data_IF_904884903692
#
_entry.id   IF_904884903692
#
_cell.length_a   1.000
_cell.length_b   1.000
_cell.length_c   1.000
_cell.angle_alpha   90.00
_cell.angle_beta   90.00
_cell.angle_gamma   90.00
#
_symmetry.space_group_name_H-M   'P 1'
#
loop_
_entity.id
_entity.type
_entity.pdbx_description
1 polymer ?
#
# COMPACT_ATOMS: atom_id res chain seq x y z
N UNK A 1 -12.82 12.58 -2.24
CA UNK A 1 -13.98 12.72 -1.92
C UNK A 1 -13.80 12.05 -0.76
N UNK A 2 -15.14 12.17 -0.10
CA UNK A 2 -14.87 11.97 1.23
C UNK A 2 -14.42 12.48 2.60
N UNK A 3 -13.50 12.43 3.67
CA UNK A 3 -13.37 12.55 4.63
C UNK A 3 -11.80 12.35 4.36
N UNK A 4 -10.84 13.42 4.60
CA UNK A 4 -9.30 13.28 4.43
C UNK A 4 -9.00 12.78 5.88
N UNK A 5 -7.30 12.40 5.59
CA UNK A 5 -6.85 12.34 7.30
C UNK A 5 -6.54 13.08 8.50
N UNK A 6 -6.20 13.92 7.30
CA UNK A 6 -6.10 15.38 8.37
C UNK A 6 -7.39 15.80 9.15
N UNK A 7 -8.78 15.11 8.18
CA UNK A 7 -9.60 16.07 9.11
C UNK A 7 -10.35 14.84 10.08
N UNK A 8 -10.12 13.58 9.30
CA UNK A 8 -10.52 12.35 10.64
C UNK A 8 -9.61 12.67 11.78
N UNK A 9 -8.06 12.77 11.94
CA UNK A 9 -7.22 13.06 12.89
C UNK A 9 -8.01 14.44 13.82
N UNK A 10 -8.25 15.22 13.30
CA UNK A 10 -9.60 16.48 13.77
C UNK A 10 -10.21 16.20 14.49
N UNK A 11 -11.54 15.31 13.96
CA UNK A 11 -12.30 14.84 14.58
C UNK A 11 -11.95 13.29 15.20
N UNK A 12 -11.03 12.84 15.52
CA UNK A 12 -10.58 11.75 16.62
C UNK A 12 -11.71 10.84 15.77
N UNK A 13 -11.72 10.53 14.61
CA UNK A 13 -12.01 9.55 14.04
C UNK A 13 -11.10 8.02 13.73
N UNK A 14 -11.07 7.47 14.05
CA UNK A 14 -9.88 6.21 13.97
C UNK A 14 -10.21 5.89 12.40
N UNK A 15 -9.00 5.63 11.95
CA UNK A 15 -9.09 5.09 10.63
C UNK A 15 -7.31 4.25 9.80
N UNK A 16 -7.86 3.91 8.99
CA UNK A 16 -6.32 3.05 8.68
C UNK A 16 -6.57 3.86 7.23
N UNK A 17 -5.05 3.82 6.82
CA UNK A 17 -4.75 4.04 5.25
C UNK A 17 -4.19 3.17 4.20
N UNK A 18 -4.57 2.62 3.38
CA UNK A 18 -3.83 1.97 1.84
C UNK A 18 -3.71 2.97 0.83
N UNK A 19 -2.23 2.84 0.84
CA UNK A 19 -2.08 3.43 -0.65
C UNK A 19 -2.07 2.51 -2.17
N UNK A 20 -2.10 2.68 -2.82
CA UNK A 20 -1.71 1.70 -4.13
C UNK A 20 -1.33 2.56 -5.52
N UNK A 21 -0.60 1.99 -5.83
CA UNK A 21 0.10 2.84 -7.24
C UNK A 21 -0.57 1.85 -8.26
N UNK A 22 -1.22 2.13 -9.74
CA UNK A 22 -1.41 1.22 -10.49
C UNK A 22 -1.36 2.52 -11.90
N UNK A 23 -1.73 1.59 -12.94
CA UNK A 23 -1.93 1.93 -14.01
C UNK A 23 -3.44 2.51 -14.65
N UNK A 24 -3.21 3.41 -15.53
CA UNK A 24 -4.82 4.72 -15.97
C UNK A 24 -5.33 2.81 -16.44
N UNK A 25 -4.94 2.21 -17.61
CA UNK A 25 -5.27 1.20 -18.16
C UNK A 25 -4.13 -0.31 -18.03
N UNK A 26 -4.33 -0.89 -18.87
CA UNK A 26 -3.63 -2.75 -19.42
C UNK A 26 -2.06 -1.96 -19.76
N UNK A 27 -1.66 -2.18 -18.68
CA UNK A 27 0.01 -1.97 -18.93
C UNK A 27 0.55 -2.16 -20.20
N UNK A 28 0.16 -3.43 -20.49
CA UNK A 28 0.59 -3.92 -22.18
C UNK A 28 0.02 -2.93 -23.24
N UNK A 29 -1.05 -2.49 -22.75
CA UNK A 29 -1.60 -1.54 -24.19
C UNK A 29 -0.93 -0.26 -24.02
N UNK A 30 -0.75 0.67 -25.00
CA UNK A 30 0.12 1.99 -25.24
C UNK A 30 -0.48 3.01 -24.62
N UNK A 31 0.33 3.81 -24.19
CA UNK A 31 -0.12 4.72 -23.39
C UNK A 31 -0.04 4.37 -21.61
N UNK A 32 -0.37 3.34 -21.08
CA UNK A 32 -0.79 3.46 -19.99
C UNK A 32 -0.01 4.40 -18.69
N UNK A 33 -0.52 4.77 -18.35
CA UNK A 33 0.09 6.05 -16.76
C UNK A 33 0.19 5.48 -16.01
N UNK A 34 1.25 5.67 -14.78
CA UNK A 34 0.37 5.34 -13.62
C UNK A 34 -0.37 6.50 -12.63
N UNK A 35 -1.03 6.03 -12.05
CA UNK A 35 -1.93 7.17 -11.02
C UNK A 35 -1.55 6.42 -9.47
N UNK A 36 -2.16 7.23 -8.66
CA UNK A 36 -1.36 6.90 -7.27
C UNK A 36 -3.27 7.22 -6.40
N UNK A 37 -3.90 6.17 -6.07
CA UNK A 37 -4.74 5.94 -4.97
C UNK A 37 -4.72 6.08 -3.37
N UNK A 38 -5.53 6.98 -2.25
CA UNK A 38 -5.20 6.84 -1.38
C UNK A 38 -6.71 6.58 -0.43
N UNK A 39 -6.97 5.57 -0.11
CA UNK A 39 -8.11 5.55 0.65
C UNK A 39 -7.79 5.64 2.62
N UNK A 40 -9.37 6.13 3.09
CA UNK A 40 -9.15 5.71 4.63
C UNK A 40 -10.55 4.82 4.63
N UNK A 41 -9.85 4.17 6.01
CA UNK A 41 -11.08 3.18 5.93
C UNK A 41 -11.35 2.92 7.55
N UNK A 42 -12.51 2.77 7.74
CA UNK A 42 -12.45 2.47 9.43
C UNK A 42 -11.68 0.93 9.55
N UNK A 43 -11.04 1.17 10.60
CA UNK A 43 -10.16 -0.31 11.08
C UNK A 43 -11.12 -1.46 11.58
N UNK A 44 -12.51 -1.07 12.30
CA UNK A 44 -13.18 -1.99 12.86
C UNK A 44 -14.05 -2.85 11.50
N UNK A 45 -14.56 -2.12 10.61
CA UNK A 45 -15.35 -2.59 9.93
C UNK A 45 -15.15 -2.15 8.52
N UNK A 46 -14.35 -1.76 8.18
CA UNK A 46 -13.39 -1.47 6.69
C UNK A 46 -14.97 -0.78 6.01
N UNK A 47 -15.52 0.55 6.79
CA UNK A 47 -15.91 1.34 6.10
C UNK A 47 -15.40 2.33 5.62
N UNK A 48 -15.89 2.68 4.23
CA UNK A 48 -14.77 3.37 3.21
C UNK A 48 -14.94 5.03 3.93
N UNK A 49 -14.00 5.92 4.45
CA UNK A 49 -14.41 7.14 4.98
C UNK A 49 -14.03 7.96 4.45
N UNK A 50 -12.66 7.87 2.90
CA UNK A 50 -12.50 8.88 2.12
C UNK A 50 -11.32 8.04 1.23
N UNK A 51 -11.33 9.09 -0.03
CA UNK A 51 -10.87 8.61 -1.09
C UNK A 51 -9.96 9.84 -1.78
N UNK A 52 -8.32 9.64 -2.23
CA UNK A 52 -7.55 10.45 -2.78
C UNK A 52 -7.13 9.87 -4.17
N UNK A 53 -7.05 10.31 -5.25
CA UNK A 53 -6.03 10.20 -6.58
C UNK A 53 -5.53 10.91 -6.86
N UNK A 54 -4.40 10.80 -7.64
CA UNK A 54 -3.38 11.58 -8.18
C UNK A 54 -3.13 11.07 -9.59
N UNK A 55 -2.96 11.90 -10.37
CA UNK A 55 -2.31 11.02 -11.82
C UNK A 55 -2.69 11.90 -13.11
N UNK A 56 -2.66 11.27 -14.16
CA UNK A 56 -2.67 12.10 -15.69
C UNK A 56 -4.12 11.65 -16.26
N UNK A 57 -4.53 10.82 -15.72
CA UNK A 57 -5.40 9.71 -16.98
C UNK A 57 -6.39 9.32 -15.90
N UNK A 58 -7.69 8.91 -15.98
CA UNK A 58 -8.42 8.19 -15.70
C UNK A 58 -8.71 8.07 -14.38
N UNK A 59 -8.32 9.29 -13.23
CA UNK A 59 -8.30 9.65 -12.20
C UNK A 59 -9.89 9.74 -12.05
N UNK A 60 -10.73 10.77 -12.24
CA UNK A 60 -12.33 11.15 -12.20
C UNK A 60 -12.62 10.07 -11.96
N UNK A 61 -12.81 9.11 -13.35
CA UNK A 61 -13.37 7.67 -12.92
C UNK A 61 -13.34 7.10 -11.77
N UNK A 62 -12.27 6.63 -11.72
CA UNK A 62 -11.57 5.99 -10.09
C UNK A 62 -12.28 6.93 -8.93
N UNK A 63 -12.06 8.23 -8.81
CA UNK A 63 -13.02 9.38 -7.80
C UNK A 63 -14.56 9.05 -7.39
N UNK A 64 -14.97 9.21 -9.01
CA UNK A 64 -16.87 8.81 -8.79
C UNK A 64 -16.94 7.50 -8.36
N UNK A 65 -16.08 6.44 -8.76
CA UNK A 65 -16.48 5.15 -8.21
C UNK A 65 -16.55 4.77 -6.90
N UNK A 66 -15.35 5.41 -6.32
CA UNK A 66 -15.13 5.54 -4.78
C UNK A 66 -16.19 6.62 -4.22
N UNK A 67 -15.89 7.53 -4.76
CA UNK A 67 -17.71 8.33 -4.12
C UNK A 67 -18.94 7.74 -4.27
N UNK A 68 -18.97 7.00 -5.34
CA UNK A 68 -20.72 6.54 -5.07
C UNK A 68 -20.65 5.35 -3.88
N UNK A 69 -19.53 4.72 -3.65
CA UNK A 69 -19.49 3.48 -2.82
C UNK A 69 -19.59 4.12 -1.44
N UNK A 70 -18.38 5.67 -1.04
CA UNK A 70 -18.79 6.29 0.12
C UNK A 70 -20.34 6.39 0.54
N UNK A 71 -20.73 7.03 -0.42
CA UNK A 71 -22.07 8.12 -0.61
C UNK A 71 -22.86 7.16 0.04
N UNK A 72 -22.98 5.74 -1.06
CA UNK A 72 -23.77 4.62 -0.05
C UNK A 72 -23.44 3.64 1.20
N UNK A 73 -22.40 3.96 1.88
CA UNK A 73 -22.23 4.35 3.01
C UNK A 73 -21.29 2.80 3.09
N UNK A 74 -20.74 2.04 2.00
CA UNK A 74 -20.20 0.96 2.01
C UNK A 74 -19.07 0.86 2.15
N UNK A 75 -17.83 -0.43 2.01
CA UNK A 75 -17.03 -0.93 2.97
C UNK A 75 -15.70 -1.05 1.78
N UNK A 76 -14.65 -1.47 2.00
CA UNK A 76 -13.34 -2.30 1.23
C UNK A 76 -13.58 -3.17 0.50
N UNK A 77 -14.70 -3.83 1.45
CA UNK A 77 -15.25 -5.09 0.57
C UNK A 77 -16.16 -5.03 -0.86
N UNK A 78 -16.80 -3.64 -0.97
CA UNK A 78 -17.52 -3.11 -2.37
C UNK A 78 -16.92 -2.89 -2.86
N UNK A 79 -15.15 -2.24 -2.91
CA UNK A 79 -14.45 -1.93 -3.48
C UNK A 79 -13.61 -3.24 -4.55
N UNK A 80 -13.51 -4.26 -3.83
CA UNK A 80 -12.86 -5.55 -3.98
C UNK A 80 -14.01 -6.30 -5.23
N UNK A 81 -15.06 -6.09 -4.68
CA UNK A 81 -16.52 -6.43 -5.42
C UNK A 81 -16.96 -5.74 -6.91
N UNK A 82 -16.54 -4.66 -7.09
CA UNK A 82 -16.51 -3.64 -8.22
C UNK A 82 -16.56 -4.46 -9.38
N UNK A 83 -17.43 -4.33 -9.92
CA UNK A 83 -17.14 -5.39 -11.43
C UNK A 83 -17.04 -3.84 -12.28
N UNK A 84 -15.91 -3.41 -12.90
CA UNK A 84 -16.05 -2.25 -13.61
C UNK A 84 -15.62 -2.96 -15.23
N UNK A 85 -16.41 -1.54 -16.11
CA UNK A 85 -16.14 -1.79 -17.76
C UNK A 85 -14.55 -2.07 -18.09
N UNK A 86 -14.36 -3.42 -18.38
CA UNK A 86 -12.85 -3.75 -18.66
C UNK A 86 -12.50 -3.70 -20.42
N UNK A 87 -12.15 -2.90 -21.16
CA UNK A 87 -10.71 -3.34 -22.28
C UNK A 87 -9.97 -2.72 -22.33
N UNK A 88 -8.72 -3.57 -22.48
CA UNK A 88 -7.30 -2.84 -22.14
C UNK A 88 -6.86 -1.70 -22.91
N UNK A 89 -7.48 -1.06 -23.87
CA UNK A 89 -7.33 1.15 -23.36
C UNK A 89 -8.13 1.75 -22.63
N UNK A 90 -9.26 0.89 -21.61
CA UNK A 90 -9.97 1.74 -20.68
C UNK A 90 -9.33 1.26 -18.96
N UNK A 91 -9.13 0.08 -18.96
CA UNK A 91 -8.98 -0.36 -17.56
C UNK A 91 -7.89 -1.65 -17.76
N UNK A 92 -8.24 -1.84 -16.53
CA UNK A 92 -7.19 -3.35 -16.18
C UNK A 92 -7.81 -4.29 -15.24
N UNK A 93 -8.18 -5.81 -15.41
CA UNK A 93 -8.67 -6.74 -15.19
C UNK A 93 -8.80 -6.90 -13.31
N UNK A 94 -8.05 -6.23 -12.96
CA UNK A 94 -7.97 -5.68 -11.72
C UNK A 94 -7.97 -4.09 -11.36
N UNK A 95 -8.57 -3.46 -11.82
CA UNK A 95 -8.21 -1.85 -11.45
C UNK A 95 -7.91 -1.31 -10.51
N UNK A 96 -7.17 -0.36 -10.04
CA UNK A 96 -6.67 0.21 -8.94
C UNK A 96 -7.93 0.44 -7.86
N UNK A 97 -9.07 0.28 -7.96
CA UNK A 97 -10.09 0.86 -6.89
C UNK A 97 -9.70 -0.68 -6.31
N UNK A 98 -10.05 -1.87 -7.33
CA UNK A 98 -10.22 -2.96 -6.49
C UNK A 98 -8.71 -3.42 -5.91
N UNK A 99 -7.71 -2.72 -6.05
CA UNK A 99 -6.56 -3.09 -5.87
C UNK A 99 -6.54 -2.44 -4.53
N UNK A 100 -7.09 -0.99 -4.11
CA UNK A 100 -7.01 -0.47 -2.69
C UNK A 100 -8.28 -1.40 -1.52
N UNK A 101 -9.15 -2.02 -2.15
CA UNK A 101 -9.88 -2.63 -1.20
C UNK A 101 -9.08 -3.87 -1.30
N UNK A 102 -8.17 -4.64 -1.87
CA UNK A 102 -7.76 -5.91 -1.32
C UNK A 102 -6.35 -5.12 -0.81
N UNK A 103 -5.79 -4.35 -0.77
CA UNK A 103 -4.39 -3.84 0.30
C UNK A 103 -5.00 -3.50 1.42
N UNK A 104 -6.24 -2.95 1.72
CA UNK A 104 -7.19 -2.91 2.98
C UNK A 104 -7.83 -4.09 3.47
N UNK A 105 -8.09 -4.71 2.79
CA UNK A 105 -8.27 -5.77 3.49
C UNK A 105 -7.09 -7.10 3.91
N UNK A 106 -6.57 -6.86 3.23
CA UNK A 106 -4.95 -7.86 3.62
C UNK A 106 -4.77 -6.83 5.59
N UNK A 107 -4.54 -5.84 5.56
CA UNK A 107 -4.54 -4.89 6.64
C UNK A 107 -5.63 -5.27 7.77
N UNK A 108 -6.26 -5.48 7.31
CA UNK A 108 -7.43 -5.36 8.46
C UNK A 108 -7.67 -7.28 8.67
N UNK A 109 -6.98 -8.42 8.14
CA UNK A 109 -7.34 -9.52 8.27
C UNK A 109 -5.82 -10.08 8.33
N UNK A 110 -5.11 -9.25 9.09
CA UNK A 110 -3.82 -8.96 9.72
C UNK A 110 -2.86 -9.84 9.11
N UNK A 111 -2.91 -10.00 7.55
CA UNK A 111 -1.80 -10.66 6.58
C UNK A 111 -0.71 -9.85 6.36
N UNK A 112 -1.08 -8.64 6.68
CA UNK A 112 0.38 -7.19 6.73
C UNK A 112 -0.08 -6.24 7.55
N UNK A 113 0.93 -6.10 8.29
CA UNK A 113 0.69 -4.79 9.17
C UNK A 113 1.71 -4.12 8.24
N UNK A 114 1.52 -2.58 7.99
CA UNK A 114 1.47 -1.38 7.57
C UNK A 114 1.74 0.05 8.31
N UNK A 115 2.67 0.51 7.85
CA UNK A 115 3.17 1.33 9.09
C UNK A 115 3.07 2.63 8.04
N UNK A 116 2.64 4.20 8.24
CA UNK A 116 2.95 5.32 7.72
C UNK A 116 4.51 5.86 8.08
N UNK A 117 4.89 6.55 6.72
CA UNK A 117 6.29 7.10 7.10
C UNK A 117 6.19 8.23 8.48
N UNK A 118 5.32 8.72 8.83
CA UNK A 118 4.84 9.27 9.93
C UNK A 118 5.37 8.54 11.00
N UNK A 119 4.67 7.03 11.09
CA UNK A 119 4.35 6.08 12.19
C UNK A 119 6.46 6.07 12.21
N UNK A 120 6.63 5.72 11.00
CA UNK A 120 8.28 5.35 10.85
C UNK A 120 8.96 6.39 11.47
N UNK A 121 8.93 7.71 11.31
CA UNK A 121 9.66 8.85 12.05
C UNK A 121 9.67 8.59 13.68
N UNK A 122 8.39 8.24 14.08
CA UNK A 122 8.16 8.30 15.43
C UNK A 122 8.91 6.79 15.93
N UNK A 123 9.30 5.82 15.35
CA UNK A 123 9.95 4.81 15.75
C UNK A 123 11.15 5.11 16.70
N UNK A 124 11.42 4.29 17.49
CA UNK A 124 12.91 3.82 18.11
C UNK A 124 13.63 3.38 17.26
N UNK A 125 15.12 4.03 16.05
CA UNK A 125 15.71 3.51 15.54
C UNK A 125 16.46 2.02 16.30
N UNK A 126 16.58 2.02 17.23
CA UNK A 126 17.12 1.52 18.37
C UNK A 126 16.80 -0.01 18.17
N UNK A 127 15.41 -0.04 18.12
CA UNK A 127 14.54 -1.48 17.86
C UNK A 127 14.04 -1.57 16.76
N UNK A 128 14.47 -0.88 15.61
CA UNK A 128 13.96 -1.01 14.37
C UNK A 128 14.92 -1.19 13.42
N UNK A 129 14.80 -2.51 12.36
CA UNK A 129 16.02 -2.05 11.15
C UNK A 129 15.14 -1.85 9.98
N UNK A 130 15.71 -1.19 9.12
CA UNK A 130 15.50 -0.59 7.87
C UNK A 130 15.74 -1.86 6.88
N UNK A 131 15.19 -2.35 6.02
CA UNK A 131 15.46 -3.34 4.90
C UNK A 131 14.53 -2.41 3.69
N UNK A 132 15.68 -1.93 2.81
CA UNK A 132 14.92 -1.57 1.78
C UNK A 132 15.44 -3.20 0.30
N UNK A 133 13.74 -3.42 0.40
CA UNK A 133 14.25 -4.73 -0.69
C UNK A 133 14.40 -4.54 -2.73
N UNK A 134 14.49 -3.43 -2.86
CA UNK A 134 14.59 -2.96 -4.17
C UNK A 134 16.21 -3.47 -4.43
N UNK A 135 16.33 -3.19 -5.83
CA UNK A 135 17.82 -3.67 -6.55
C UNK A 135 18.54 -3.26 -5.82
N UNK A 136 19.87 -3.85 -5.71
CA UNK A 136 21.24 -2.97 -5.54
C UNK A 136 21.45 -1.88 -6.07
N UNK A 137 21.25 -1.49 -7.58
CA UNK A 137 21.17 -0.15 -8.26
C UNK A 137 20.21 0.60 -8.09
N UNK A 138 18.95 0.42 -7.18
CA UNK A 138 18.12 1.63 -7.00
C UNK A 138 17.91 1.44 -5.94
N UNK A 139 18.96 0.73 -5.02
CA UNK A 139 19.35 1.51 -3.42
C UNK A 139 20.86 2.02 -3.48
N UNK A 140 21.60 1.96 -4.74
CA UNK A 140 22.59 2.69 -4.71
C UNK A 140 22.17 4.49 -5.23
N UNK A 141 21.50 4.70 -5.59
CA UNK A 141 20.53 5.97 -6.08
C UNK A 141 20.28 7.15 -5.18
N UNK A 142 20.35 6.06 -4.09
CA UNK A 142 19.03 6.40 -2.83
C UNK A 142 18.53 6.03 -1.96
N UNK A 143 18.40 5.70 -0.17
CA UNK A 143 17.93 5.19 -0.07
C UNK A 143 17.50 5.62 1.62
N UNK A 144 16.58 5.17 2.14
CA UNK A 144 16.28 6.09 3.84
C UNK A 144 17.82 5.74 4.03
N UNK A 145 18.07 6.71 5.13
CA UNK A 145 19.20 6.66 6.03
C UNK A 145 19.07 5.49 7.33
N UNK A 146 20.08 4.63 6.97
CA UNK A 146 20.38 3.60 7.81
C UNK A 146 19.91 2.50 7.50
N UNK A 147 19.15 2.15 6.81
CA UNK A 147 19.04 1.22 5.48
C UNK A 147 19.83 0.09 5.15
N UNK A 148 19.31 -1.10 5.15
CA UNK A 148 20.59 -2.40 4.45
C UNK A 148 19.76 -2.31 2.85
N UNK A 149 20.47 -3.17 2.15
CA UNK A 149 19.83 -3.30 1.34
C UNK A 149 19.29 -4.95 0.93
N UNK A 150 18.59 -5.31 1.23
CA UNK A 150 18.31 -6.81 1.10
C UNK A 150 17.10 -7.19 0.01
N UNK A 151 17.42 -6.98 -1.87
CA UNK A 151 16.42 -7.39 -3.12
C UNK A 151 15.91 -8.33 -2.65
N UNK A 152 14.26 -8.54 -3.66
CA UNK A 152 13.75 -9.34 -2.83
C UNK A 152 13.76 -10.46 -4.04
N UNK A 153 14.51 -10.10 -5.20
CA UNK A 153 14.29 -11.36 -6.08
C UNK A 153 15.85 -11.99 -5.92
N UNK A 154 16.90 -11.98 -5.44
CA UNK A 154 18.05 -12.71 -5.04
C UNK A 154 18.23 -13.26 -3.67
N UNK A 155 17.60 -13.04 -2.79
CA UNK A 155 17.96 -13.33 -1.47
C UNK A 155 17.00 -13.91 -0.47
N UNK A 156 16.37 -14.81 -0.70
CA UNK A 156 15.57 -16.02 0.20
C UNK A 156 16.83 -16.21 1.27
N UNK A 157 17.93 -16.75 0.98
CA UNK A 157 18.63 -17.04 2.11
C UNK A 157 18.88 -16.19 2.74
N UNK A 158 19.41 -14.63 2.24
CA UNK A 158 19.93 -13.47 3.25
C UNK A 158 18.76 -13.26 4.11
N UNK A 159 17.76 -13.50 4.19
CA UNK A 159 16.55 -13.03 5.07
C UNK A 159 16.21 -13.75 6.58
N UNK A 160 17.37 -14.86 6.67
CA UNK A 160 17.80 -15.82 7.28
C UNK A 160 18.78 -15.48 8.27
N UNK A 161 19.45 -14.65 8.33
CA UNK A 161 20.58 -13.37 8.97
C UNK A 161 20.49 -12.53 9.26
N UNK A 162 18.48 -11.87 9.18
CA UNK A 162 17.96 -10.96 10.23
C UNK A 162 18.03 -11.08 11.20
N UNK A 163 18.07 -10.09 12.49
CA UNK A 163 17.83 -10.15 13.80
C UNK A 163 16.28 -10.40 14.12
N UNK A 164 15.86 -11.40 15.10
CA UNK A 164 15.33 -11.28 15.34
C UNK A 164 14.28 -10.85 16.51
N UNK A 165 15.21 -9.87 17.15
CA UNK A 165 15.36 -9.47 18.24
C UNK A 165 14.67 -7.70 18.04
N UNK A 166 14.37 -7.25 17.10
CA UNK A 166 13.54 -6.04 16.33
C UNK A 166 13.16 -6.05 15.44
N UNK A 167 12.16 -5.26 15.13
CA UNK A 167 10.61 -5.21 14.25
C UNK A 167 11.79 -4.33 12.69
N UNK A 168 11.25 -5.90 11.96
CA UNK A 168 12.32 -5.31 10.55
C UNK A 168 10.72 -4.70 9.59
N UNK A 169 11.35 -3.07 9.29
CA UNK A 169 10.90 -2.52 8.23
C UNK A 169 11.06 -2.58 7.40
N UNK A 170 10.13 -3.31 6.31
CA UNK A 170 10.63 -3.22 4.69
C UNK A 170 9.96 -2.60 4.08
N UNK A 171 10.51 -1.97 3.09
CA UNK A 171 10.31 -0.73 1.99
C UNK A 171 10.46 -1.11 0.62
N UNK A 172 9.83 -0.45 -0.52
CA UNK A 172 10.23 -0.38 -1.53
C UNK A 172 10.00 0.83 -2.34
N UNK A 173 9.84 0.97 -3.62
CA UNK A 173 9.29 1.93 -4.35
C UNK A 173 7.87 2.23 -4.47
N UNK A 174 7.31 1.21 -4.62
CA UNK A 174 5.72 1.70 -4.53
C UNK A 174 5.00 0.38 -3.29
N UNK A 175 5.66 -0.31 -2.45
CA UNK A 175 4.68 -0.75 -1.62
C UNK A 175 4.83 -1.93 -1.59
N UNK A 176 4.95 -2.84 -2.99
CA UNK A 176 4.14 -3.74 -3.74
C UNK A 176 5.48 -5.10 -3.28
N UNK A 177 6.79 -5.13 -3.47
CA UNK A 177 8.14 -5.51 -2.89
C UNK A 177 8.00 -5.81 -1.97
N UNK A 178 7.77 -4.69 -0.89
CA UNK A 178 8.03 -4.66 0.51
C UNK A 178 6.40 -5.83 1.10
N UNK A 179 5.49 -5.68 0.50
CA UNK A 179 4.30 -6.23 0.85
C UNK A 179 4.93 -7.67 0.73
N UNK A 180 5.40 -8.06 -0.56
CA UNK A 180 6.25 -9.29 -0.66
C UNK A 180 6.99 -10.17 0.52
N UNK A 181 8.09 -9.44 0.65
CA UNK A 181 9.20 -9.55 1.78
C UNK A 181 8.63 -9.94 2.94
N UNK A 182 7.51 -9.00 3.62
CA UNK A 182 6.87 -8.74 4.43
C UNK A 182 5.95 -10.19 4.59
N UNK A 183 5.30 -10.71 3.81
CA UNK A 183 4.68 -12.00 4.07
C UNK A 183 5.91 -13.08 3.97
N UNK A 184 7.02 -13.00 3.38
CA UNK A 184 7.59 -14.33 3.30
C UNK A 184 8.58 -13.88 5.19
N UNK A 185 8.84 -12.51 5.39
CA UNK A 185 9.92 -12.68 6.87
C UNK A 185 8.31 -13.43 7.76
N UNK A 186 7.53 -12.63 7.87
CA UNK A 186 6.17 -13.06 8.55
C UNK A 186 6.30 -14.61 9.22
N UNK A 187 6.03 -15.44 7.51
CA UNK A 187 5.93 -16.62 7.60
C UNK A 187 7.54 -17.48 8.30
N UNK A 188 7.79 -16.87 8.70
CA UNK A 188 9.41 -16.92 8.50
C UNK A 188 9.73 -16.65 10.41
N UNK A 189 8.30 -16.32 11.30
CA UNK A 189 8.14 -15.64 12.27
C UNK A 189 9.01 -14.51 12.70
N UNK A 190 8.95 -13.67 11.49
CA UNK A 190 10.11 -12.20 12.03
C UNK A 190 8.80 -11.35 12.29
N UNK A 191 8.93 -9.88 13.41
CA UNK A 191 7.96 -8.96 13.57
C UNK A 191 8.48 -8.32 12.61
N UNK A 192 7.29 -7.90 11.54
CA UNK A 192 7.67 -7.27 10.33
C UNK A 192 6.91 -6.11 10.44
N UNK A 193 6.54 -5.21 9.65
CA UNK A 193 5.92 -4.27 9.07
C UNK A 193 6.35 -3.78 7.53
N UNK A 194 5.48 -3.62 6.41
CA UNK A 194 5.74 -2.64 5.60
C UNK A 194 5.37 -1.04 5.78
N UNK A 195 6.20 -0.13 4.93
CA UNK A 195 6.12 1.32 4.82
C UNK A 195 4.54 1.25 3.54
N UNK A 196 3.93 1.66 3.93
CA UNK A 196 2.66 2.27 3.11
C UNK A 196 3.11 3.49 1.98
N UNK A 197 2.80 2.68 0.96
CA UNK A 197 3.20 2.86 -0.17
C UNK A 197 4.57 3.88 -1.07
N UNK A 198 5.43 2.57 -0.23
CA UNK A 198 6.80 2.49 -0.47
C UNK A 198 7.64 3.29 0.27
#
# INVERSE_FOLDING_TARGET
TGVSAKMLDRLQIPYKEAIVHGASHAGYYPGAIMMDIKINFSPEDGKLLGAQAVGIDGVDKRLEMMSAVIRNGGTIYDLMELEQAYAPPYSSAKDPVNMAGFVADNMLSGKVKMISWRELKDMDRSKVMLVDVRTAEEFAMGSIEGAVNISLDGSRGEYQKLPKDRTIVVFCAIGLRGYIAARVLMQHGYDVVNLNGG
#
